data_IF_770790948629
#
_entry.id   IF_770790948629
#
_cell.length_a   1.000
_cell.length_b   1.000
_cell.length_c   1.000
_cell.angle_alpha   90.00
_cell.angle_beta   90.00
_cell.angle_gamma   90.00
#
_symmetry.space_group_name_H-M   'P 1'
#
loop_
_entity.id
_entity.type
_entity.pdbx_description
1 polymer ?
#
# COMPACT_ATOMS: atom_id res chain seq x y z
N UNK A 1 -13.78 -3.57 17.40
CA UNK A 1 -12.03 -2.90 16.40
C UNK A 1 -12.02 -3.50 15.15
N UNK A 2 -11.92 -2.72 14.13
CA UNK A 2 -11.53 -2.90 12.37
C UNK A 2 -10.39 -3.65 12.29
N UNK A 3 -10.48 -4.62 11.62
CA UNK A 3 -9.39 -5.03 10.91
C UNK A 3 -8.74 -4.25 9.22
N UNK A 4 -7.59 -4.10 9.35
CA UNK A 4 -6.89 -3.13 7.97
C UNK A 4 -6.08 -4.08 6.95
N UNK A 5 -6.31 -3.77 5.76
CA UNK A 5 -4.65 -3.94 5.33
C UNK A 5 -4.35 -2.79 4.76
N UNK A 6 -2.83 -2.65 5.04
CA UNK A 6 -2.76 -0.61 4.41
C UNK A 6 -1.38 -1.85 3.50
N UNK A 7 -1.73 -1.24 1.89
CA UNK A 7 -1.14 -1.12 0.97
C UNK A 7 -0.31 -0.36 0.31
N UNK A 8 0.99 -0.62 -0.22
CA UNK A 8 1.28 0.13 -1.40
C UNK A 8 0.67 0.43 -2.24
N UNK A 9 0.97 1.37 -3.17
CA UNK A 9 0.28 1.79 -4.23
C UNK A 9 1.14 0.92 -5.58
N UNK A 10 2.04 1.89 -6.12
CA UNK A 10 2.60 1.43 -6.93
C UNK A 10 3.23 0.12 -6.96
N UNK A 11 3.87 -0.53 -7.68
CA UNK A 11 4.39 -1.72 -7.48
C UNK A 11 3.51 -2.89 -6.36
N UNK A 12 2.50 -3.07 -6.12
CA UNK A 12 1.87 -3.42 -5.10
C UNK A 12 0.20 -3.64 -5.90
N UNK A 13 -0.58 -2.60 -6.00
CA UNK A 13 -1.86 -2.49 -7.22
C UNK A 13 -1.63 -2.47 -8.20
N UNK A 14 -1.22 -1.46 -8.66
CA UNK A 14 -0.69 -1.05 -9.98
C UNK A 14 0.84 -0.90 -10.49
N UNK A 15 1.03 -1.25 -11.57
CA UNK A 15 2.55 -1.21 -12.33
C UNK A 15 3.42 -0.01 -11.40
N UNK A 16 4.53 -0.11 -11.29
CA UNK A 16 5.46 1.03 -10.40
C UNK A 16 6.17 1.72 -12.42
N UNK A 17 5.79 2.87 -12.28
CA UNK A 17 6.79 2.90 -13.65
C UNK A 17 7.19 4.58 -13.58
N UNK A 18 7.45 4.76 -12.17
CA UNK A 18 8.27 5.67 -11.97
C UNK A 18 7.42 7.04 -11.30
N UNK A 19 7.79 8.22 -11.22
CA UNK A 19 7.19 9.19 -10.62
C UNK A 19 5.71 9.79 -12.09
N UNK A 20 4.66 9.28 -11.96
CA UNK A 20 3.88 9.76 -12.74
C UNK A 20 2.76 10.02 -12.01
N UNK A 21 1.59 10.63 -13.02
CA UNK A 21 0.52 10.81 -12.46
C UNK A 21 -1.11 11.56 -13.59
N UNK A 22 -0.78 9.92 -14.73
CA UNK A 22 -1.53 9.96 -15.59
C UNK A 22 -2.37 9.01 -15.37
N UNK A 23 -3.58 8.61 -15.90
CA UNK A 23 -4.57 7.62 -16.18
C UNK A 23 -3.75 6.34 -17.32
N UNK A 24 -3.29 7.08 -18.23
CA UNK A 24 -2.97 6.47 -19.84
C UNK A 24 -1.76 5.53 -19.28
N UNK A 25 -1.25 5.78 -18.38
CA UNK A 25 0.33 4.78 -17.99
C UNK A 25 -0.27 4.06 -16.73
N UNK A 26 -1.73 4.22 -16.16
CA UNK A 26 -2.45 3.21 -15.28
C UNK A 26 -2.32 1.86 -15.77
N UNK A 27 -1.76 0.94 -15.22
CA UNK A 27 -1.86 -0.52 -15.37
C UNK A 27 -2.09 -1.02 -14.18
N UNK A 28 -2.91 -1.84 -13.28
CA UNK A 28 -2.82 -2.53 -12.53
C UNK A 28 -2.03 -3.85 -12.75
N UNK A 29 -1.55 -4.32 -11.75
CA UNK A 29 -0.82 -5.83 -11.55
C UNK A 29 -1.71 -7.03 -11.80
N UNK A 30 -1.31 -7.89 -12.12
CA UNK A 30 -2.46 -8.61 -12.52
C UNK A 30 -2.97 -9.58 -11.80
N UNK A 31 -4.40 -9.88 -11.17
CA UNK A 31 -4.92 -10.32 -9.68
C UNK A 31 -5.20 -9.01 -8.84
N UNK A 32 -4.70 -8.18 -8.55
CA UNK A 32 -4.47 -7.09 -8.07
C UNK A 32 -5.65 -6.71 -7.02
N UNK A 33 -6.55 -6.57 -8.45
CA UNK A 33 -8.32 -6.19 -8.35
C UNK A 33 -9.30 -7.11 -7.47
N UNK A 34 -8.67 -8.62 -7.93
CA UNK A 34 -9.29 -10.09 -6.99
C UNK A 34 -9.00 -9.63 -5.86
N UNK A 35 -7.76 -9.38 -5.57
CA UNK A 35 -6.93 -9.50 -4.22
C UNK A 35 -7.88 -8.58 -3.22
N UNK A 36 -7.75 -7.35 -3.86
CA UNK A 36 -8.43 -6.57 -3.01
C UNK A 36 -10.20 -6.48 -2.92
N UNK A 37 -10.66 -6.84 -3.54
CA UNK A 37 -12.16 -7.74 -3.07
C UNK A 37 -12.35 -8.95 -2.36
N UNK A 38 -10.77 -10.01 -2.56
CA UNK A 38 -11.06 -11.09 -1.73
C UNK A 38 -11.01 -10.13 -0.29
N UNK A 39 -9.69 -9.12 0.14
CA UNK A 39 -9.46 -8.45 1.36
C UNK A 39 -10.82 -7.82 1.46
N UNK A 40 -11.54 -7.23 1.08
CA UNK A 40 -12.95 -6.44 1.34
C UNK A 40 -13.69 -7.89 1.91
N UNK A 41 -13.62 -8.69 1.09
CA UNK A 41 -14.88 -9.45 1.31
C UNK A 41 -14.77 -10.22 2.68
N UNK A 42 -13.09 -10.44 3.17
CA UNK A 42 -13.27 -10.92 4.60
C UNK A 42 -13.38 -9.63 5.77
N UNK A 43 -13.56 -8.92 5.28
CA UNK A 43 -13.92 -7.73 6.73
C UNK A 43 -12.88 -7.07 6.55
N UNK A 44 -11.40 -6.75 5.46
CA UNK A 44 -10.75 -5.92 5.72
C UNK A 44 -11.30 -4.35 5.18
N UNK A 45 -10.48 -3.18 6.43
CA UNK A 45 -10.65 -1.95 5.61
C UNK A 45 -9.31 -1.89 4.88
N UNK A 46 -9.69 -1.36 3.86
CA UNK A 46 -8.48 -1.13 2.68
C UNK A 46 -7.66 -0.10 2.60
N UNK A 47 -6.51 0.25 3.02
CA UNK A 47 -6.55 2.00 3.18
C UNK A 47 -4.27 2.35 2.64
N UNK A 48 -4.48 2.64 1.53
CA UNK A 48 -3.22 2.85 0.82
C UNK A 48 -2.46 3.79 1.42
N UNK A 49 -1.43 3.54 1.50
CA UNK A 49 -0.20 4.67 2.25
C UNK A 49 0.95 4.10 1.05
N UNK A 50 1.17 5.43 0.57
CA UNK A 50 2.33 5.62 -0.73
C UNK A 50 3.27 6.59 -0.54
N UNK A 51 4.93 6.57 -1.32
CA UNK A 51 5.49 7.78 -1.54
C UNK A 51 5.22 8.19 -2.32
N UNK A 52 4.87 9.68 -2.75
CA UNK A 52 4.67 10.44 -4.04
C UNK A 52 5.45 11.67 -3.96
N UNK A 53 6.98 11.27 -4.10
CA UNK A 53 8.05 11.84 -4.58
C UNK A 53 7.99 13.19 -5.55
N UNK A 54 7.22 12.59 -6.58
CA UNK A 54 7.20 13.37 -7.78
C UNK A 54 6.41 14.54 -7.54
N UNK A 55 5.88 14.89 -6.45
CA UNK A 55 5.19 16.38 -6.02
C UNK A 55 6.25 17.13 -5.89
N UNK A 56 7.31 17.02 -5.02
CA UNK A 56 8.02 17.47 -3.94
C UNK A 56 9.17 17.85 -5.52
N UNK A 57 9.37 16.57 -6.34
CA UNK A 57 10.17 16.92 -7.24
C UNK A 57 9.89 17.56 -8.52
N UNK A 58 8.58 17.93 -8.29
CA UNK A 58 8.16 19.23 -9.26
C UNK A 58 7.43 18.74 -10.61
N UNK A 59 7.20 17.22 -10.70
CA UNK A 59 6.79 16.27 -11.98
C UNK A 59 5.40 16.34 -12.05
N UNK A 60 4.75 16.63 -11.06
CA UNK A 60 3.45 17.42 -10.90
C UNK A 60 3.27 17.77 -9.94
N UNK A 61 2.20 18.38 -9.94
CA UNK A 61 1.49 19.19 -8.88
C UNK A 61 0.80 18.37 -7.94
N UNK A 62 0.63 18.89 -6.64
CA UNK A 62 -0.49 18.15 -5.68
C UNK A 62 -1.82 18.17 -6.49
N UNK A 63 -2.38 19.33 -6.95
CA UNK A 63 -3.33 19.20 -7.37
C UNK A 63 -3.42 18.13 -8.49
N UNK A 64 -2.71 17.90 -9.31
CA UNK A 64 -2.82 16.59 -10.70
C UNK A 64 -2.77 15.43 -9.80
N UNK A 65 -1.91 15.65 -8.53
CA UNK A 65 -2.17 14.36 -7.85
C UNK A 65 -3.31 13.74 -7.21
N UNK A 66 -4.19 15.25 -6.82
CA UNK A 66 -5.21 14.28 -6.24
C UNK A 66 -6.50 14.64 -7.11
N UNK A 67 -6.41 15.18 -8.55
CA UNK A 67 -7.17 14.69 -9.44
C UNK A 67 -7.03 13.60 -9.98
N UNK A 68 -5.44 12.76 -10.18
CA UNK A 68 -5.36 11.53 -10.18
C UNK A 68 -5.93 10.60 -9.23
N UNK A 69 -5.70 10.48 -8.07
CA UNK A 69 -6.06 9.71 -7.35
C UNK A 69 -7.63 9.78 -6.87
N UNK A 70 -8.65 10.93 -7.35
CA UNK A 70 -10.01 10.98 -7.00
C UNK A 70 -10.58 9.55 -8.53
N UNK A 71 -9.70 9.70 -9.79
CA UNK A 71 -10.40 8.76 -10.93
C UNK A 71 -9.80 8.00 -10.30
N UNK A 72 -8.66 7.57 -9.99
CA UNK A 72 -7.80 6.02 -9.37
C UNK A 72 -8.99 5.23 -8.51
N UNK A 73 -9.64 6.22 -8.11
CA UNK A 73 -10.87 5.56 -6.82
C UNK A 73 -12.08 5.13 -7.18
N UNK A 74 -12.23 6.13 -8.46
CA UNK A 74 -13.60 5.17 -9.28
C UNK A 74 -13.32 5.00 -10.10
N UNK A 75 -12.12 4.36 -10.57
CA UNK A 75 -11.95 2.87 -11.57
C UNK A 75 -11.71 1.97 -10.22
N UNK A 76 -11.17 1.85 -9.08
CA UNK A 76 -11.27 0.95 -8.60
C UNK A 76 -12.54 0.55 -8.20
N UNK A 77 -13.47 1.37 -7.61
CA UNK A 77 -14.91 1.86 -7.26
C UNK A 77 -15.67 1.21 -8.42
N UNK A 78 -15.86 1.35 -9.55
CA UNK A 78 -15.95 0.47 -10.53
C UNK A 78 -16.06 -1.01 -10.85
N UNK A 79 -15.00 -1.54 -10.13
CA UNK A 79 -14.57 -2.75 -9.89
C UNK A 79 -14.98 -3.43 -8.94
N UNK A 80 -15.53 -2.69 -7.73
CA UNK A 80 -16.43 -2.79 -6.85
C UNK A 80 -15.67 -3.14 -5.88
N UNK A 81 -14.19 -2.18 -5.63
CA UNK A 81 -13.22 -2.05 -4.31
C UNK A 81 -13.31 -1.07 -4.15
N UNK A 82 -13.64 -0.67 -2.86
CA UNK A 82 -13.90 0.45 -1.91
C UNK A 82 -12.52 0.59 -0.85
N UNK A 83 -11.65 1.33 -1.51
CA UNK A 83 -10.38 2.24 -0.47
C UNK A 83 -10.94 3.31 0.48
N UNK A 84 -10.79 2.59 1.61
CA UNK A 84 -10.95 3.63 3.00
C UNK A 84 -11.05 4.36 2.93
N UNK A 85 -9.11 4.88 2.88
CA UNK A 85 -8.50 6.05 2.94
C UNK A 85 -7.09 5.64 1.85
N UNK A 86 -6.74 7.33 1.27
CA UNK A 86 -5.52 7.03 0.94
C UNK A 86 -4.75 8.20 1.23
N UNK A 87 -3.42 7.82 1.97
CA UNK A 87 -2.51 8.40 2.37
C UNK A 87 -1.10 8.58 2.04
N UNK A 88 -0.57 9.88 1.27
CA UNK A 88 0.44 10.32 0.89
C UNK A 88 1.58 11.20 0.97
N UNK A 89 2.64 10.47 1.11
CA UNK A 89 3.48 11.70 1.73
C UNK A 89 4.86 11.97 0.49
N UNK A 90 4.49 13.65 0.03
CA UNK A 90 4.74 14.06 -0.86
C UNK A 90 7.01 14.07 -0.59
N UNK A 91 7.26 14.07 0.81
CA UNK A 91 8.51 14.43 0.60
C UNK A 91 9.79 13.79 0.22
N UNK A 92 10.62 13.94 -0.43
CA UNK A 92 12.14 13.53 -0.65
C UNK A 92 12.42 13.01 1.03
N UNK A 93 13.22 12.17 0.82
CA UNK A 93 14.42 11.29 2.14
C UNK A 93 14.79 12.30 2.74
N UNK A 94 15.50 13.13 2.55
CA UNK A 94 16.34 13.91 3.01
C UNK A 94 15.47 14.93 4.00
N UNK A 95 14.87 15.17 3.61
CA UNK A 95 13.67 16.12 4.33
C UNK A 95 13.11 15.57 5.85
N UNK A 96 13.31 14.38 5.99
CA UNK A 96 13.32 13.21 7.21
C UNK A 96 12.09 13.61 8.00
N UNK A 97 11.00 13.90 7.20
CA UNK A 97 9.30 14.39 7.48
C UNK A 97 8.79 13.04 8.30
N UNK A 98 8.04 13.21 9.07
CA UNK A 98 7.27 12.69 9.73
C UNK A 98 6.78 10.92 9.48
N UNK A 99 6.08 11.29 7.83
CA UNK A 99 4.92 10.72 7.14
C UNK A 99 5.50 9.65 6.38
N UNK A 100 6.94 9.74 5.82
CA UNK A 100 7.41 9.09 4.77
C UNK A 100 7.90 7.56 4.95
N UNK A 101 7.33 6.66 4.44
CA UNK A 101 8.41 4.86 5.23
C UNK A 101 9.15 5.07 5.19
N UNK A 102 9.52 4.57 6.26
CA UNK A 102 8.86 3.61 6.89
C UNK A 102 8.59 3.66 8.10
N UNK A 103 8.29 5.55 8.30
CA UNK A 103 7.67 5.88 9.39
C UNK A 103 6.39 5.73 9.78
N UNK A 104 6.19 5.10 10.81
CA UNK A 104 4.48 4.58 10.90
C UNK A 104 3.54 5.44 10.93
N UNK A 105 3.19 7.11 10.65
CA UNK A 105 2.46 7.95 10.82
C UNK A 105 1.37 7.90 10.38
N UNK A 106 1.03 7.16 8.79
CA UNK A 106 -0.14 7.33 8.42
C UNK A 106 -0.96 5.71 9.25
N UNK A 107 -0.12 4.73 9.40
CA UNK A 107 -0.43 3.38 9.73
C UNK A 107 -1.45 3.98 11.08
N UNK A 108 -0.58 4.77 12.38
CA UNK A 108 -1.11 5.23 13.57
C UNK A 108 -2.41 6.12 13.31
N UNK A 109 -2.58 7.31 12.40
CA UNK A 109 -3.33 7.99 11.79
C UNK A 109 -4.42 6.88 11.74
N UNK A 110 -4.65 6.74 10.76
CA UNK A 110 -5.48 5.54 10.37
C UNK A 110 -6.34 4.70 11.43
N UNK A 111 -5.25 4.23 12.39
CA UNK A 111 -5.77 3.78 13.74
C UNK A 111 -6.61 4.23 14.61
N UNK A 112 -6.44 5.05 15.10
CA UNK A 112 -7.01 6.23 15.44
C UNK A 112 -8.34 6.44 15.15
N UNK A 113 -8.19 7.10 13.76
CA UNK A 113 -9.00 7.13 12.80
C UNK A 113 -10.62 6.27 12.99
N UNK A 114 -10.16 5.11 12.43
CA UNK A 114 -11.44 3.82 12.62
C UNK A 114 -10.91 3.00 12.91
N UNK A 115 -10.74 3.07 14.04
CA UNK A 115 -10.19 1.81 15.85
C UNK A 115 -9.78 0.86 15.33
N UNK A 116 -8.64 0.59 14.42
CA UNK A 116 -8.31 -0.62 13.70
C UNK A 116 -7.20 -1.21 14.58
N UNK A 117 -7.30 -2.80 14.96
CA UNK A 117 -6.87 -3.54 15.30
C UNK A 117 -5.82 -3.95 14.33
N UNK A 118 -4.66 -3.68 15.17
CA UNK A 118 -3.28 -3.38 14.39
C UNK A 118 -3.31 -5.09 14.29
N UNK A 119 -2.68 -5.69 15.26
CA UNK A 119 -2.25 -7.01 15.30
C UNK A 119 -3.14 -7.98 14.83
N UNK A 120 -4.39 -7.73 14.09
CA UNK A 120 -4.71 -8.73 13.10
C UNK A 120 -4.76 -7.93 11.87
N UNK A 121 -4.31 -6.92 11.48
CA UNK A 121 -3.81 -6.47 10.12
C UNK A 121 -2.90 -6.44 9.51
N UNK A 122 -3.03 -6.28 8.42
CA UNK A 122 -1.48 -6.30 7.48
C UNK A 122 -0.96 -5.03 6.88
N UNK A 123 0.39 -5.32 6.59
CA UNK A 123 0.79 -3.95 5.65
C UNK A 123 1.51 -4.90 4.59
N UNK A 124 0.93 -4.55 3.67
CA UNK A 124 1.34 -5.33 2.18
C UNK A 124 2.10 -4.00 1.25
N UNK A 125 3.12 -4.51 0.82
CA UNK A 125 4.58 -3.75 -0.18
C UNK A 125 5.69 -4.83 -0.81
N UNK A 126 6.12 -3.87 -2.03
CA UNK A 126 7.10 -4.51 -2.60
C UNK A 126 8.79 -3.87 -2.29
N UNK A 127 8.36 -3.03 -1.24
CA UNK A 127 9.46 -2.17 -0.81
C UNK A 127 10.09 -2.67 1.00
N UNK A 128 11.45 -3.02 0.76
CA UNK A 128 12.33 -3.16 2.79
C UNK A 128 11.20 -2.18 3.42
N UNK A 129 10.95 -1.00 3.02
CA UNK A 129 10.39 0.38 4.01
C UNK A 129 9.20 -0.05 4.18
N UNK A 130 7.75 -0.95 3.81
CA UNK A 130 6.98 -1.25 3.51
C UNK A 130 6.88 -1.99 5.14
N UNK A 131 7.57 -3.21 4.96
CA UNK A 131 7.67 -4.55 5.96
C UNK A 131 8.24 -3.49 7.01
N UNK A 132 9.28 -2.77 7.31
CA UNK A 132 9.46 -2.23 8.42
C UNK A 132 8.51 -0.69 9.18
N UNK A 133 7.71 -0.69 7.86
CA UNK A 133 6.93 0.76 8.60
C UNK A 133 5.84 -0.46 9.38
N UNK A 134 5.70 -1.73 9.05
CA UNK A 134 4.12 -2.42 8.87
C UNK A 134 4.77 -3.15 10.67
N UNK A 135 6.06 -3.73 10.58
CA UNK A 135 6.86 -4.02 12.22
C UNK A 135 6.55 -2.71 13.18
N UNK A 136 6.68 -1.47 12.54
CA UNK A 136 6.85 -0.80 13.75
C UNK A 136 5.34 -0.28 14.56
N UNK A 137 4.18 -0.74 13.39
CA UNK A 137 2.84 -1.14 14.25
C UNK A 137 2.45 -2.25 14.36
N UNK A 138 3.70 -3.12 14.75
CA UNK A 138 2.88 -4.77 15.03
C UNK A 138 1.93 -4.95 14.20
N UNK A 139 1.63 -4.63 12.94
CA UNK A 139 0.77 -5.73 11.84
C UNK A 139 1.43 -6.61 11.16
N UNK A 140 0.77 -7.82 10.50
CA UNK A 140 1.82 -8.54 9.98
C UNK A 140 1.87 -8.05 8.80
N UNK A 141 3.62 -8.17 8.21
CA UNK A 141 4.15 -7.85 7.27
C UNK A 141 4.13 -8.70 6.07
N UNK A 142 3.68 -8.54 4.87
CA UNK A 142 3.92 -9.45 3.46
C UNK A 142 4.71 -8.41 2.79
N UNK A 143 5.93 -9.36 1.98
CA UNK A 143 6.43 -8.59 1.19
C UNK A 143 5.98 -9.04 -0.55
N UNK A 144 5.95 -8.46 -1.01
CA UNK A 144 5.51 -8.93 -2.52
C UNK A 144 6.68 -9.00 -3.53
N UNK A 145 7.12 -9.97 -4.82
CA UNK A 145 7.84 -9.89 -5.85
C UNK A 145 7.46 -9.13 -7.30
N UNK A 146 6.56 -8.76 -6.86
CA UNK A 146 6.06 -7.44 -8.10
C UNK A 146 6.54 -5.92 -7.56
N UNK A 147 6.34 -5.49 -8.93
CA UNK A 147 6.98 -3.48 -9.03
C UNK A 147 8.80 -4.36 -8.49
N UNK A 148 9.25 -3.20 -7.36
CA UNK A 148 11.15 -3.27 -7.13
C UNK A 148 11.41 -4.43 -6.50
N UNK A 149 10.24 -5.38 -5.98
CA UNK A 149 10.06 -6.43 -5.04
C UNK A 149 11.18 -7.43 -5.01
N UNK A 150 11.46 -7.90 -6.13
CA UNK A 150 12.15 -9.17 -6.52
C UNK A 150 13.90 -8.44 -6.80
N UNK A 151 13.95 -6.89 -6.91
CA UNK A 151 15.14 -6.58 -7.18
C UNK A 151 15.87 -6.02 -5.52
N UNK A 152 14.72 -5.77 -4.54
CA UNK A 152 15.22 -4.92 -2.86
C UNK A 152 15.21 -6.03 -2.05
N UNK A 153 14.54 -7.91 -2.55
CA UNK A 153 14.63 -8.86 -1.81
C UNK A 153 15.79 -8.80 -0.88
N UNK A 154 17.08 -8.86 -1.32
CA UNK A 154 18.38 -8.95 -0.63
C UNK A 154 18.38 -7.92 0.57
N UNK A 155 17.49 -6.72 0.50
CA UNK A 155 17.72 -5.49 1.25
C UNK A 155 16.73 -5.56 2.50
N UNK A 156 15.81 -6.17 2.87
CA UNK A 156 15.13 -6.76 4.30
C UNK A 156 15.85 -6.75 4.89
N UNK A 157 15.74 -6.20 5.94
CA UNK A 157 16.81 -6.03 7.16
C UNK A 157 15.84 -7.18 8.10
N UNK A 158 14.61 -7.25 8.01
CA UNK A 158 13.84 -8.30 8.59
C UNK A 158 13.15 -9.27 8.03
N UNK A 159 12.56 -10.25 8.66
CA UNK A 159 11.43 -10.95 7.70
C UNK A 159 10.31 -10.31 7.77
N UNK A 160 9.69 -10.40 6.88
CA UNK A 160 8.27 -10.21 6.83
C UNK A 160 7.38 -11.97 7.31
N UNK A 161 6.28 -12.01 7.84
CA UNK A 161 5.90 -12.86 7.66
C UNK A 161 5.53 -13.41 6.72
N UNK A 162 5.07 -13.37 5.38
CA UNK A 162 5.07 -14.15 4.07
C UNK A 162 5.99 -13.19 2.94
N UNK A 163 6.18 -13.79 2.10
CA UNK A 163 6.74 -13.36 0.80
C UNK A 163 5.91 -13.84 -0.58
N UNK A 164 5.16 -12.99 -1.21
CA UNK A 164 3.70 -12.75 -1.84
C UNK A 164 4.78 -12.81 -3.19
N UNK A 165 4.35 -13.79 -4.65
CA UNK A 165 4.94 -13.34 -5.94
C UNK A 165 4.04 -12.42 -6.38
N UNK A 166 2.90 -11.96 -6.13
CA UNK A 166 1.87 -10.73 -5.83
C UNK A 166 0.99 -10.65 -4.76
N UNK A 167 0.24 -9.36 -5.07
CA UNK A 167 -0.86 -9.31 -4.32
C UNK A 167 -2.41 -10.45 -4.43
N UNK A 168 -2.61 -10.99 -5.02
CA UNK A 168 -3.75 -12.28 -5.15
C UNK A 168 -2.80 -13.19 -4.37
N UNK A 169 -1.79 -13.80 -4.74
CA UNK A 169 -1.35 -14.53 -3.56
C UNK A 169 -0.99 -14.07 -2.01
N UNK A 170 -0.92 -12.79 -2.12
CA UNK A 170 -0.87 -12.34 -0.41
C UNK A 170 -1.86 -12.59 0.26
N UNK A 171 -3.49 -11.86 -0.79
CA UNK A 171 -4.87 -12.21 -0.18
C UNK A 171 -4.82 -13.46 0.04
N UNK A 172 -4.93 -14.64 -1.06
CA UNK A 172 -5.02 -15.59 -0.49
C UNK A 172 -4.36 -16.43 0.68
N UNK A 173 -3.24 -16.38 0.74
CA UNK A 173 -2.15 -16.58 1.89
C UNK A 173 -3.15 -15.88 3.30
N UNK A 174 -3.19 -14.37 3.08
CA UNK A 174 -3.94 -14.00 4.16
C UNK A 174 -5.66 -14.73 5.13
N UNK A 175 -5.88 -14.87 3.76
CA UNK A 175 -7.84 -15.40 3.72
C UNK A 175 -7.67 -17.29 4.68
N UNK A 176 -6.43 -17.67 4.17
CA UNK A 176 -6.15 -19.26 5.24
C UNK A 176 -5.37 -18.84 6.49
N UNK A 177 -5.43 -17.54 7.21
CA UNK A 177 -4.34 -17.26 8.23
C UNK A 177 -5.28 -16.34 8.54
N UNK A 178 -6.32 -16.10 8.61
CA UNK A 178 -7.53 -15.40 9.54
C UNK A 178 -8.04 -16.59 10.39
N UNK A 179 -7.39 -16.30 12.02
CA UNK A 179 -7.91 -16.54 12.90
C UNK A 179 -9.52 -15.75 13.89
#
# INVERSE_FOLDING_TARGET
MQKAVFLDRDGTINEDVGDFCSLEKLLFINGSIDALKILQQNGFLLIIITNQTGINKKIFSEEEFLNFNQQYLKILSSYGVDIKEVYYCPHLKEENCICRKPKPYFIKVATEKYNIDLKNSYTIGDHPHDVEMGQYCETKTIYLLTGHGQKHLSELKTEPNYIAKNLYEAALWITKNIK
#
